data_IF_901732350512
#
_entry.id   IF_901732350512
#
_cell.length_a   1.000
_cell.length_b   1.000
_cell.length_c   1.000
_cell.angle_alpha   90.00
_cell.angle_beta   90.00
_cell.angle_gamma   90.00
#
_symmetry.space_group_name_H-M   'P 1'
#
loop_
_entity.id
_entity.type
_entity.pdbx_description
1 polymer ?
#
# COMPACT_ATOMS: atom_id res chain seq x y z
N UNK A 1 16.50 -12.74 -5.80
CA UNK A 1 17.02 -11.13 -5.74
C UNK A 1 16.30 -11.10 -4.07
N UNK A 2 17.57 -10.39 -2.93
CA UNK A 2 17.25 -10.19 -1.82
C UNK A 2 16.25 -9.38 -1.65
N UNK A 3 15.04 -9.49 -1.05
CA UNK A 3 14.24 -8.62 -0.49
C UNK A 3 14.33 -7.72 0.30
N UNK A 4 15.63 -6.50 0.13
CA UNK A 4 16.08 -5.80 0.97
C UNK A 4 15.19 -5.11 2.22
N UNK A 5 14.53 -4.30 1.40
CA UNK A 5 13.13 -4.11 2.55
C UNK A 5 12.41 -5.32 3.73
N UNK A 6 12.62 -6.43 3.68
CA UNK A 6 12.74 -7.18 5.10
C UNK A 6 13.15 -6.94 5.68
N UNK A 7 14.46 -6.32 5.14
CA UNK A 7 16.08 -6.11 6.69
C UNK A 7 15.43 -4.93 7.28
N UNK A 8 14.04 -4.11 6.91
CA UNK A 8 13.69 -2.85 7.88
C UNK A 8 13.91 -3.41 9.61
N UNK A 9 13.95 -2.36 10.30
CA UNK A 9 14.07 -2.49 11.76
C UNK A 9 11.94 -2.87 12.23
N UNK A 10 11.71 -3.46 12.81
CA UNK A 10 10.70 -4.18 13.54
C UNK A 10 9.94 -2.77 13.69
N UNK A 11 10.88 -1.64 14.22
CA UNK A 11 9.93 -0.60 14.61
C UNK A 11 9.36 0.43 13.03
N UNK A 12 9.95 0.04 12.67
CA UNK A 12 9.58 0.08 10.61
C UNK A 12 8.04 -0.13 10.64
N UNK A 13 7.70 -1.09 11.28
CA UNK A 13 6.29 -1.81 11.02
C UNK A 13 5.34 -1.20 11.52
N UNK A 14 4.52 -0.43 11.23
CA UNK A 14 3.32 0.30 11.14
C UNK A 14 2.28 -0.24 11.91
N UNK A 15 1.85 -1.36 10.97
CA UNK A 15 0.87 -2.70 11.49
C UNK A 15 1.11 -4.44 11.04
N UNK A 16 0.63 -5.02 11.54
CA UNK A 16 0.44 -6.39 11.44
C UNK A 16 -1.04 -6.76 10.75
N UNK A 17 -1.51 -7.15 9.86
CA UNK A 17 -2.46 -7.50 9.61
C UNK A 17 -2.99 -9.00 9.67
N UNK A 18 -3.63 -9.48 10.13
CA UNK A 18 -3.81 -11.01 10.25
C UNK A 18 -4.27 -11.84 8.60
N UNK A 19 -4.98 -11.06 7.84
CA UNK A 19 -5.93 -11.50 7.04
C UNK A 19 -4.56 -10.20 5.24
N UNK A 20 -5.39 -10.85 4.34
CA UNK A 20 -5.05 -9.86 3.05
C UNK A 20 -6.33 -8.64 2.67
N UNK A 21 -7.35 -9.69 3.58
CA UNK A 21 -8.46 -8.53 3.98
C UNK A 21 -8.48 -7.21 4.69
N UNK A 22 -7.35 -7.70 5.51
CA UNK A 22 -7.40 -6.73 6.57
C UNK A 22 -6.12 -5.93 6.30
N UNK A 23 -5.20 -6.14 5.38
CA UNK A 23 -4.01 -5.66 5.04
C UNK A 23 -4.70 -4.65 4.32
N UNK A 24 -5.63 -4.84 3.36
CA UNK A 24 -6.45 -4.39 2.44
C UNK A 24 -7.36 -3.20 2.46
N UNK A 25 -8.24 -3.48 3.97
CA UNK A 25 -8.92 -2.41 5.02
C UNK A 25 -8.30 -1.48 5.35
N UNK A 26 -6.61 -2.03 5.67
CA UNK A 26 -6.49 -0.64 6.33
C UNK A 26 -5.64 0.07 5.04
N UNK A 27 -5.46 -0.45 3.94
CA UNK A 27 -4.41 0.11 2.60
C UNK A 27 -5.44 1.47 2.54
N UNK A 28 -6.63 0.78 2.32
CA UNK A 28 -7.96 2.26 1.80
C UNK A 28 -8.08 3.24 2.68
N UNK A 29 -7.73 3.00 4.34
CA UNK A 29 -7.84 3.72 4.99
C UNK A 29 -6.50 4.80 4.47
N UNK A 30 -5.61 4.25 4.60
CA UNK A 30 -4.07 5.15 3.94
C UNK A 30 -4.52 5.91 3.11
N UNK A 31 -5.15 4.87 1.62
CA UNK A 31 -5.55 5.85 0.36
C UNK A 31 -6.07 6.89 0.89
N UNK A 32 -7.55 6.95 1.31
CA UNK A 32 -8.76 8.19 2.09
C UNK A 32 -7.93 8.80 2.06
N UNK A 33 -7.09 8.96 3.74
CA UNK A 33 -6.37 10.45 3.94
C UNK A 33 -5.58 10.58 2.89
N UNK A 34 -5.18 10.37 2.21
CA UNK A 34 -3.59 10.80 1.38
C UNK A 34 -4.58 11.10 -0.06
N UNK A 35 -5.28 10.77 -0.51
CA UNK A 35 -6.17 10.78 -2.00
C UNK A 35 -6.56 12.55 -1.96
N UNK A 36 -6.96 13.20 -1.14
CA UNK A 36 -7.15 14.52 -1.30
C UNK A 36 -6.08 15.42 -1.40
N UNK A 37 -4.32 15.26 -1.03
CA UNK A 37 -3.37 15.68 -0.82
C UNK A 37 -2.83 14.72 -2.20
N UNK A 38 -2.93 14.15 -3.23
CA UNK A 38 -2.34 13.57 -4.21
C UNK A 38 -2.63 14.57 -5.29
N UNK A 39 -1.76 14.43 -6.81
CA UNK A 39 -2.07 14.72 -7.78
C UNK A 39 -3.55 14.20 -8.59
N UNK A 40 -4.41 14.79 -9.29
CA UNK A 40 -5.42 14.32 -9.38
C UNK A 40 -5.50 12.92 -10.51
N UNK A 41 -4.45 13.11 -11.55
CA UNK A 41 -4.30 11.78 -12.03
C UNK A 41 -3.64 10.75 -11.54
N UNK A 42 -3.21 10.70 -10.45
CA UNK A 42 -2.42 10.00 -9.81
C UNK A 42 -3.81 9.05 -8.58
N UNK A 43 -4.49 10.09 -8.33
CA UNK A 43 -6.02 9.96 -7.50
C UNK A 43 -6.92 8.76 -8.60
N UNK A 44 -7.03 9.22 -9.96
CA UNK A 44 -8.26 8.90 -10.36
C UNK A 44 -7.76 8.06 -11.56
N UNK A 45 -6.32 7.73 -12.22
CA UNK A 45 -6.04 7.35 -13.39
C UNK A 45 -6.36 5.73 -12.93
N UNK A 46 -6.85 4.71 -12.18
CA UNK A 46 -7.28 3.55 -11.44
C UNK A 46 -8.69 3.78 -10.71
N UNK A 47 -9.45 3.18 -11.07
CA UNK A 47 -10.69 3.52 -10.25
C UNK A 47 -10.31 2.65 -8.92
N UNK A 48 -11.08 3.39 -8.19
CA UNK A 48 -10.83 2.58 -6.56
C UNK A 48 -11.11 1.60 -6.20
N UNK A 49 -12.03 0.77 -6.98
CA UNK A 49 -12.61 -0.75 -7.23
C UNK A 49 -11.55 -1.63 -7.70
N UNK A 50 -10.84 -1.09 -8.90
CA UNK A 50 -9.81 -2.35 -9.39
C UNK A 50 -8.26 -2.07 -9.05
N UNK A 51 -8.08 -0.92 -8.06
CA UNK A 51 -6.94 -0.77 -7.63
C UNK A 51 -6.86 -2.09 -6.15
N UNK A 52 -8.24 -2.10 -5.86
CA UNK A 52 -7.76 -2.41 -4.67
C UNK A 52 -8.38 -4.28 -4.63
N UNK A 53 -9.05 -4.04 -5.90
CA UNK A 53 -9.40 -5.68 -6.24
C UNK A 53 -7.48 -6.32 -7.05
N UNK A 54 -6.94 -5.86 -7.49
CA UNK A 54 -5.04 -6.03 -7.88
C UNK A 54 -4.89 -5.76 -6.28
N UNK A 55 -4.77 -5.21 -5.65
CA UNK A 55 -4.27 -5.19 -4.26
C UNK A 55 -4.55 -6.21 -3.29
N UNK A 56 -5.80 -6.77 -3.24
CA UNK A 56 -6.06 -8.18 -2.82
C UNK A 56 -5.57 -8.97 -3.63
N UNK A 57 -6.08 -9.64 -4.86
CA UNK A 57 -5.09 -10.24 -5.77
C UNK A 57 -3.86 -10.64 -5.54
N UNK A 58 -3.24 -9.71 -5.08
CA UNK A 58 -1.39 -10.14 -4.89
C UNK A 58 -1.45 -10.80 -3.97
N UNK A 59 -2.21 -10.23 -2.76
CA UNK A 59 -1.51 -10.52 -1.46
C UNK A 59 -2.15 -11.56 -1.22
N UNK A 60 -3.48 -12.29 -1.09
CA UNK A 60 -3.94 -13.58 -1.53
C UNK A 60 -3.06 -14.65 -1.91
N UNK A 61 -2.44 -14.16 -3.23
CA UNK A 61 -0.95 -14.69 -4.28
C UNK A 61 0.26 -14.79 -3.62
N UNK A 62 0.20 -14.48 -2.08
CA UNK A 62 1.61 -14.16 -1.42
C UNK A 62 2.58 -13.29 -1.71
N UNK A 63 2.24 -12.41 -2.63
CA UNK A 63 2.72 -11.39 -3.56
C UNK A 63 3.08 -10.02 -2.81
N UNK A 64 4.00 -9.55 -2.34
CA UNK A 64 3.91 -8.46 -1.13
C UNK A 64 3.30 -6.98 -2.31
N UNK A 65 3.52 -6.07 -1.66
CA UNK A 65 2.69 -4.64 -2.66
C UNK A 65 3.93 -3.68 -2.40
N UNK A 66 4.66 -2.76 -3.06
CA UNK A 66 4.75 -1.53 -2.48
C UNK A 66 4.02 -0.16 -3.58
N UNK A 67 3.55 0.52 -3.28
CA UNK A 67 2.59 1.81 -3.37
C UNK A 67 3.27 2.79 -2.97
N UNK A 68 3.27 4.07 -3.97
CA UNK A 68 3.95 5.30 -4.19
C UNK A 68 3.15 5.72 -4.63
N UNK A 69 2.91 7.45 -4.17
CA UNK A 69 2.36 8.41 -4.63
C UNK A 69 2.72 9.79 -4.51
N UNK A 70 3.18 10.55 -5.50
CA UNK A 70 3.39 11.79 -4.88
C UNK A 70 2.38 12.71 -4.20
N UNK A 71 2.71 14.01 -3.72
CA UNK A 71 1.82 14.41 -2.59
C UNK A 71 1.92 15.83 -3.20
N UNK A 72 1.38 16.79 -2.92
CA UNK A 72 1.11 18.12 -2.83
C UNK A 72 2.25 18.93 -2.04
N UNK A 73 2.92 19.93 -2.43
CA UNK A 73 4.33 20.27 -1.55
C UNK A 73 5.28 19.32 -1.65
N UNK A 74 5.61 18.82 -3.07
CA UNK A 74 7.03 18.32 -2.82
C UNK A 74 7.31 17.06 -1.80
N UNK A 75 6.17 16.07 -1.33
CA UNK A 75 6.31 15.33 -0.50
C UNK A 75 5.64 13.93 -1.20
N UNK A 76 6.16 12.73 -0.80
CA UNK A 76 6.17 11.71 -1.30
C UNK A 76 5.65 10.14 -0.25
N UNK A 77 4.34 9.63 -0.59
CA UNK A 77 3.49 8.66 0.38
C UNK A 77 4.64 7.31 -0.19
N UNK A 78 5.10 6.68 0.45
CA UNK A 78 5.84 5.07 0.40
C UNK A 78 4.79 4.37 1.34
N UNK A 79 4.51 3.13 0.75
CA UNK A 79 3.82 2.14 1.68
C UNK A 79 3.78 0.50 1.31
N UNK A 80 4.27 -0.25 1.82
CA UNK A 80 4.71 -1.41 1.51
C UNK A 80 3.98 -2.67 2.64
N UNK A 81 3.33 -3.46 1.88
CA UNK A 81 2.53 -4.52 2.71
C UNK A 81 3.60 -5.89 1.82
N UNK A 82 3.81 -6.49 3.79
CA UNK A 82 4.57 -7.91 3.31
C UNK A 82 3.65 -9.15 4.06
N UNK A 83 3.35 -9.80 3.05
CA UNK A 83 2.92 -11.37 3.61
C UNK A 83 3.72 -12.07 4.42
N UNK A 84 3.86 -12.47 5.48
CA UNK A 84 4.53 -13.04 6.10
C UNK A 84 3.88 -14.69 6.11
N UNK A 85 4.69 -15.42 5.65
CA UNK A 85 4.17 -16.75 5.51
C UNK A 85 4.73 -17.63 6.84
#
# INVERSE_FOLDING_TARGET
MTRDWLKKPQSMLERKASTPEDAVSWLEGVFDQYAPKMAYSQATATSREDRFACALGALKGGTDLSWGFPLLGSKYLAVAIVVSN
#
